data_IF_359689309073
#
_entry.id   IF_359689309073
#
_cell.length_a   1.000
_cell.length_b   1.000
_cell.length_c   1.000
_cell.angle_alpha   90.00
_cell.angle_beta   90.00
_cell.angle_gamma   90.00
#
_symmetry.space_group_name_H-M   'P 1'
#
loop_
_entity.id
_entity.type
_entity.pdbx_description
1 polymer ?
#
# COMPACT_ATOMS: atom_id res chain seq x y z
N UNK A 1 -3.60 1.72 19.44
CA UNK A 1 -2.14 0.98 19.67
C UNK A 1 -0.98 2.21 19.29
N UNK A 2 0.04 1.73 20.15
CA UNK A 2 1.52 2.03 19.80
C UNK A 2 1.87 0.70 19.06
N UNK A 3 2.33 1.28 17.29
CA UNK A 3 3.05 0.93 16.70
C UNK A 3 4.28 0.59 16.71
N UNK A 4 4.69 -0.79 16.40
CA UNK A 4 6.08 -1.30 16.77
C UNK A 4 6.78 -1.59 15.49
N UNK A 5 7.77 -0.42 15.02
CA UNK A 5 8.43 -0.86 13.88
C UNK A 5 10.12 -1.34 14.04
N UNK A 6 10.61 -2.21 13.95
CA UNK A 6 12.13 -2.59 13.89
C UNK A 6 12.57 -1.94 15.01
N UNK A 7 12.25 -2.17 16.40
CA UNK A 7 11.92 -2.41 17.70
C UNK A 7 12.24 -0.63 17.76
N UNK A 8 11.36 0.26 17.01
CA UNK A 8 11.08 1.51 17.63
C UNK A 8 9.09 1.70 18.22
N UNK A 9 9.17 2.11 18.93
CA UNK A 9 7.89 2.49 19.22
C UNK A 9 7.41 3.82 18.85
N UNK A 10 6.01 3.95 18.10
CA UNK A 10 5.66 4.75 17.17
C UNK A 10 4.51 5.35 17.96
N UNK A 11 4.28 6.55 18.25
CA UNK A 11 3.26 7.27 19.23
C UNK A 11 1.86 7.26 18.37
N UNK A 12 2.21 7.66 17.24
CA UNK A 12 1.16 7.82 15.74
C UNK A 12 1.70 7.34 14.88
N UNK A 13 1.90 6.74 14.07
CA UNK A 13 2.73 5.97 12.47
C UNK A 13 2.42 7.28 11.78
N UNK A 14 3.25 8.42 11.14
CA UNK A 14 3.26 9.59 10.12
C UNK A 14 3.49 8.61 8.99
N UNK A 15 3.06 8.55 7.65
CA UNK A 15 3.63 8.81 6.04
C UNK A 15 5.31 8.68 6.40
N UNK A 16 5.98 9.90 6.85
CA UNK A 16 7.55 10.11 6.98
C UNK A 16 7.96 8.66 7.86
N UNK A 17 7.45 8.60 9.28
CA UNK A 17 8.04 7.29 10.02
C UNK A 17 8.31 5.82 8.75
N UNK A 18 7.12 5.75 8.19
CA UNK A 18 6.52 4.37 7.66
C UNK A 18 7.58 4.75 6.57
N UNK A 19 8.03 5.27 5.83
CA UNK A 19 9.27 5.93 5.09
C UNK A 19 10.45 5.74 5.77
N UNK A 20 10.61 6.36 6.74
CA UNK A 20 12.12 5.76 7.31
C UNK A 20 12.15 4.05 7.79
N UNK A 21 11.01 3.85 8.35
CA UNK A 21 11.26 2.27 8.80
C UNK A 21 11.16 1.59 7.22
N UNK A 22 11.20 1.79 6.46
CA UNK A 22 11.29 1.00 4.95
C UNK A 22 12.37 1.57 4.21
N UNK A 23 13.03 2.43 4.69
CA UNK A 23 14.13 2.75 4.45
C UNK A 23 15.59 2.19 5.24
N UNK A 24 14.71 1.99 6.22
CA UNK A 24 16.25 1.27 7.21
C UNK A 24 16.44 -0.28 7.16
N UNK A 25 14.86 -0.78 6.21
CA UNK A 25 15.35 -2.40 5.89
C UNK A 25 16.04 -2.73 5.03
N UNK A 26 16.04 -1.40 3.93
CA UNK A 26 17.22 -1.68 2.71
C UNK A 26 18.64 -1.58 3.55
N UNK A 27 18.51 -0.32 4.09
CA UNK A 27 20.11 0.12 4.73
C UNK A 27 20.89 -0.73 5.98
N UNK A 28 19.93 -1.53 6.21
CA UNK A 28 20.46 -2.02 8.08
C UNK A 28 20.29 -3.91 7.32
N UNK A 29 19.24 -4.07 6.72
CA UNK A 29 18.61 -5.31 6.42
C UNK A 29 18.98 -6.04 4.91
N UNK A 30 20.43 -5.03 4.05
CA UNK A 30 20.45 -5.52 2.93
C UNK A 30 19.33 -6.14 1.65
N UNK A 31 18.00 -5.71 2.23
CA UNK A 31 17.01 -5.95 0.90
C UNK A 31 17.07 -5.28 -0.42
N UNK A 32 17.21 -6.21 -1.49
CA UNK A 32 18.18 -5.63 -2.65
C UNK A 32 17.45 -4.68 -3.34
N UNK A 33 16.25 -4.84 -3.18
CA UNK A 33 15.60 -3.86 -4.82
C UNK A 33 14.17 -2.64 -3.81
N UNK A 34 13.59 -3.62 -3.50
CA UNK A 34 11.96 -2.85 -2.72
C UNK A 34 11.83 -3.21 -1.67
N UNK A 35 11.26 -2.62 -0.59
CA UNK A 35 10.49 -2.76 0.68
C UNK A 35 8.76 -1.90 0.59
N UNK A 36 8.02 -2.58 0.37
CA UNK A 36 6.82 -2.09 -0.09
C UNK A 36 6.31 -2.44 1.81
N UNK A 37 5.17 -1.12 2.31
CA UNK A 37 4.71 -1.08 3.72
C UNK A 37 3.07 -0.43 3.15
N UNK A 38 2.35 -1.29 3.63
CA UNK A 38 0.91 -1.02 3.23
C UNK A 38 0.17 -0.89 4.21
N UNK A 39 -0.92 -0.28 4.64
CA UNK A 39 -1.84 0.63 5.64
C UNK A 39 -3.57 0.46 4.83
N UNK A 40 -4.09 0.92 5.94
CA UNK A 40 -5.85 1.31 5.00
C UNK A 40 -5.76 2.22 4.89
N UNK A 41 -5.08 3.25 4.87
CA UNK A 41 -4.84 4.59 3.84
C UNK A 41 -3.96 4.48 2.22
N UNK A 42 -3.22 3.72 2.05
CA UNK A 42 -2.26 3.42 1.14
C UNK A 42 -0.98 2.64 1.19
N UNK A 43 0.29 2.85 0.71
CA UNK A 43 0.98 2.11 0.39
C UNK A 43 2.24 2.93 0.26
N UNK A 44 3.02 2.64 0.93
CA UNK A 44 4.79 3.44 0.82
C UNK A 44 6.02 2.19 0.31
N UNK A 45 6.27 2.18 -1.05
CA UNK A 45 7.44 1.69 -1.33
C UNK A 45 8.84 2.63 -1.45
N UNK A 46 9.94 2.05 -0.84
CA UNK A 46 10.96 2.68 -1.07
C UNK A 46 12.12 1.69 -2.18
N UNK A 47 12.90 1.94 -3.14
CA UNK A 47 13.42 1.45 -3.96
C UNK A 47 14.78 1.72 -3.86
N UNK A 48 15.99 0.67 -3.92
CA UNK A 48 17.46 0.82 -4.48
C UNK A 48 17.59 0.69 -5.46
N UNK A 49 18.30 1.26 -6.12
CA UNK A 49 18.68 1.39 -7.76
C UNK A 49 20.31 0.72 -7.51
N UNK A 50 20.97 0.26 -8.51
CA UNK A 50 22.56 -0.06 -8.57
C UNK A 50 23.85 0.66 -8.18
N UNK A 51 23.27 1.84 -8.54
CA UNK A 51 23.96 3.20 -7.82
C UNK A 51 23.75 3.79 -6.65
N UNK A 52 22.95 3.14 -5.91
CA UNK A 52 22.92 3.09 -4.43
C UNK A 52 21.82 4.41 -4.32
N UNK A 53 21.26 4.51 -5.91
CA UNK A 53 20.36 5.65 -5.63
C UNK A 53 19.02 5.34 -4.98
N UNK A 54 18.23 5.83 -3.65
CA UNK A 54 17.41 5.11 -3.14
C UNK A 54 15.97 6.21 -2.92
N UNK A 55 14.65 5.70 -3.48
CA UNK A 55 13.73 6.75 -4.43
C UNK A 55 12.62 5.90 -3.22
N UNK A 56 11.88 6.92 -3.41
CA UNK A 56 10.24 6.79 -2.28
C UNK A 56 9.22 6.94 -3.22
N UNK A 57 8.16 6.19 -3.59
CA UNK A 57 6.61 5.74 -3.84
C UNK A 57 5.97 5.87 -3.35
N UNK A 58 4.70 6.86 -3.49
CA UNK A 58 3.34 6.50 -2.40
C UNK A 58 2.54 6.41 -2.52
N UNK A 59 1.41 5.80 -2.46
CA UNK A 59 0.67 5.54 -3.29
C UNK A 59 -0.94 5.59 -2.19
N UNK A 60 -1.79 6.52 -1.82
CA UNK A 60 -3.06 6.45 -1.33
C UNK A 60 -4.07 5.82 -1.55
N UNK A 61 -4.60 4.93 -0.76
CA UNK A 61 -6.08 4.05 -0.80
C UNK A 61 -7.40 5.25 -1.79
N UNK A 62 -8.25 4.44 -1.89
CA UNK A 62 -9.43 5.28 -2.59
C UNK A 62 -10.62 6.10 -1.27
N UNK A 63 -11.05 7.41 -1.76
CA UNK A 63 -12.06 7.20 -1.41
C UNK A 63 -13.19 6.97 -1.69
N UNK A 64 -13.66 5.76 -0.59
CA UNK A 64 -14.62 4.50 -0.95
C UNK A 64 -15.78 5.00 -0.24
N UNK A 65 -17.03 4.98 -0.83
CA UNK A 65 -18.45 5.58 -0.51
C UNK A 65 -18.61 4.53 0.67
N UNK A 66 -19.53 5.51 1.57
CA UNK A 66 -20.07 4.54 2.55
C UNK A 66 -20.86 3.57 2.37
N UNK A 67 -20.22 2.30 3.36
CA UNK A 67 -21.21 0.55 2.84
C UNK A 67 -20.67 0.33 2.04
N UNK A 68 -19.83 0.54 1.43
CA UNK A 68 -18.10 -0.02 0.65
C UNK A 68 -17.67 -1.55 1.08
N UNK A 69 -16.86 -0.82 2.40
CA UNK A 69 -16.00 -1.79 2.94
C UNK A 69 -17.38 -2.84 3.75
N UNK A 70 -17.27 -4.02 3.62
CA UNK A 70 -17.63 -5.00 4.20
C UNK A 70 -16.74 -6.02 5.17
N UNK A 71 -14.97 -5.96 4.78
CA UNK A 71 -14.60 -6.23 5.43
C UNK A 71 -13.48 -6.20 5.06
N UNK A 72 -12.64 -5.87 6.09
CA UNK A 72 -10.71 -6.07 5.30
C UNK A 72 -9.94 -6.86 5.14
N UNK A 73 -10.68 -8.23 5.35
CA UNK A 73 -10.48 -9.55 5.32
C UNK A 73 -9.29 -9.69 4.07
N UNK A 74 -8.82 -10.42 3.77
CA UNK A 74 -7.87 -10.34 2.21
C UNK A 74 -7.08 -9.02 2.12
N UNK A 75 -7.59 -8.18 2.76
CA UNK A 75 -7.12 -6.74 1.66
C UNK A 75 -5.40 -6.58 1.39
N UNK A 76 -4.74 -7.26 2.66
CA UNK A 76 -3.13 -7.12 2.58
C UNK A 76 -2.67 -7.67 1.31
N UNK A 77 -3.60 -9.14 1.43
CA UNK A 77 -2.75 -10.46 0.36
C UNK A 77 -3.37 -10.04 -0.76
N UNK A 78 -4.33 -9.24 -0.99
CA UNK A 78 -4.54 -8.74 -1.75
C UNK A 78 -3.69 -7.74 -2.79
N UNK A 79 -3.52 -6.62 -2.16
CA UNK A 79 -2.44 -5.95 -1.86
C UNK A 79 -1.12 -5.89 -2.35
N UNK A 80 -0.58 -7.57 -1.65
CA UNK A 80 0.30 -8.02 -1.94
C UNK A 80 0.45 -9.08 -3.52
N UNK A 81 -0.56 -9.37 -3.69
CA UNK A 81 -0.88 -10.23 -5.12
C UNK A 81 -0.68 -9.22 -6.25
N UNK A 82 -1.24 -8.19 -6.22
CA UNK A 82 -1.51 -6.88 -7.40
C UNK A 82 0.53 -6.45 -7.31
N UNK A 83 0.88 -6.39 -6.32
CA UNK A 83 2.41 -5.80 -6.52
C UNK A 83 3.35 -6.77 -7.03
N UNK A 84 2.96 -7.91 -6.66
CA UNK A 84 3.69 -9.11 -7.42
C UNK A 84 3.22 -9.69 -8.96
N UNK A 85 1.99 -9.18 -9.69
CA UNK A 85 0.95 -9.06 -10.61
C UNK A 85 2.31 -8.03 -11.17
N UNK A 86 1.99 -6.48 -10.72
CA UNK A 86 3.10 -5.62 -11.56
C UNK A 86 4.43 -6.09 -11.58
N UNK A 87 4.89 -7.04 -10.36
CA UNK A 87 6.45 -7.12 -10.90
C UNK A 87 6.50 -8.02 -11.97
N UNK A 88 5.81 -9.21 -11.97
CA UNK A 88 5.86 -10.13 -13.27
C UNK A 88 5.66 -9.52 -14.62
N UNK A 89 4.60 -8.56 -14.76
CA UNK A 89 4.60 -7.69 -15.88
C UNK A 89 5.66 -6.37 -16.33
N UNK A 90 6.55 -6.47 -15.49
CA UNK A 90 7.84 -5.31 -15.21
C UNK A 90 7.07 -3.86 -15.51
N UNK A 91 6.02 -3.43 -14.65
CA UNK A 91 5.59 -2.46 -14.76
C UNK A 91 6.26 -1.67 -13.61
N UNK A 92 6.12 -0.61 -14.15
CA UNK A 92 6.89 0.36 -13.08
C UNK A 92 6.88 0.79 -11.53
N UNK A 93 7.17 0.61 -10.83
CA UNK A 93 7.18 0.81 -9.13
C UNK A 93 5.78 1.34 -9.05
N UNK A 94 5.18 2.96 -9.09
CA UNK A 94 3.66 3.46 -9.11
C UNK A 94 3.04 2.51 -9.66
N UNK A 95 2.76 2.12 -10.60
CA UNK A 95 1.64 1.16 -11.25
C UNK A 95 1.64 0.47 -10.50
N UNK A 96 2.55 -0.83 -10.29
CA UNK A 96 2.53 -1.74 -9.51
C UNK A 96 1.55 -1.43 -7.67
N UNK A 97 2.16 -0.09 -7.36
CA UNK A 97 1.20 0.16 -6.08
C UNK A 97 -0.44 0.62 -6.34
N UNK A 98 -0.45 1.35 -7.77
CA UNK A 98 -1.96 1.44 -8.41
C UNK A 98 -2.77 -0.48 -8.34
N UNK A 99 -1.69 -1.38 -8.95
CA UNK A 99 -2.51 -2.48 -9.09
C UNK A 99 -2.66 -2.97 -8.06
N UNK A 100 -1.44 -2.89 -6.81
CA UNK A 100 -1.97 -3.30 -5.49
C UNK A 100 -3.51 -2.58 -4.67
N UNK A 101 -3.79 -1.21 -4.48
CA UNK A 101 -4.84 -0.79 -4.22
C UNK A 101 -6.02 -1.41 -4.79
N UNK A 102 -5.56 -1.14 -6.44
CA UNK A 102 -6.94 -1.65 -6.84
C UNK A 102 -7.53 -3.23 -6.17
N UNK A 103 -5.91 -4.34 -6.19
CA UNK A 103 -7.13 -5.72 -5.87
C UNK A 103 -7.45 -5.34 -4.62
N UNK A 104 -6.73 -4.71 -3.58
CA UNK A 104 -6.71 -4.85 -1.95
C UNK A 104 -8.19 -4.42 -2.05
N UNK A 105 -8.83 -3.21 -2.86
CA UNK A 105 -10.40 -2.70 -3.40
C UNK A 105 -11.33 -3.29 -3.16
N UNK A 106 -10.76 -4.17 -4.28
CA UNK A 106 -11.58 -5.40 -4.39
C UNK A 106 -12.07 -6.25 -3.42
N UNK A 107 -11.20 -6.42 -2.43
CA UNK A 107 -11.20 -7.43 -1.28
C UNK A 107 -12.09 -6.85 -0.62
N UNK A 108 -12.12 -5.40 -0.35
CA UNK A 108 -13.14 -4.91 0.75
C UNK A 108 -14.55 -4.99 0.55
N UNK A 109 -15.14 -5.17 -0.88
CA UNK A 109 -16.50 -5.57 -1.07
C UNK A 109 -16.86 -6.86 -0.63
N UNK A 110 -16.64 -7.89 -0.01
CA UNK A 110 -17.13 -8.59 -0.10
C UNK A 110 -16.81 -9.73 1.34
N UNK A 111 -17.39 -10.52 2.19
CA UNK A 111 -17.18 -11.04 3.46
C UNK A 111 -16.01 -12.04 3.42
N UNK A 112 -15.28 -12.23 2.54
CA UNK A 112 -14.44 -13.44 2.01
C UNK A 112 -13.62 -12.80 2.29
N UNK A 113 -12.25 -13.67 1.95
CA UNK A 113 -10.61 -12.99 1.37
C UNK A 113 -10.27 -12.42 0.33
N UNK A 114 -11.40 -13.49 -0.44
CA UNK A 114 -11.02 -13.34 -2.33
C UNK A 114 -12.39 -13.43 -3.04
N UNK A 115 -13.48 -13.41 -2.22
CA UNK A 115 -14.76 -13.45 -3.41
C UNK A 115 -15.24 -12.30 -3.71
N UNK A 116 -14.68 -10.94 -3.45
CA UNK A 116 -14.40 -10.06 -4.03
C UNK A 116 -13.66 -9.51 -5.19
N UNK A 117 -12.49 -10.68 -5.20
CA UNK A 117 -11.75 -10.44 -6.49
C UNK A 117 -12.20 -10.37 -7.74
N UNK A 118 -11.76 -8.93 -8.41
CA UNK A 118 -12.48 -9.83 -10.30
C UNK A 118 -10.86 -9.86 -11.24
N UNK A 119 -11.29 -10.44 -12.38
CA UNK A 119 -10.21 -10.06 -13.33
C UNK A 119 -9.16 -8.75 -12.86
N UNK A 120 -7.88 -8.54 -13.68
CA UNK A 120 -7.04 -7.78 -13.36
C UNK A 120 -7.65 -6.30 -14.04
N UNK A 121 -8.19 -6.64 -14.98
CA UNK A 121 -8.88 -5.37 -15.49
C UNK A 121 -10.33 -4.65 -14.85
N UNK A 122 -11.04 -5.58 -14.05
CA UNK A 122 -11.74 -4.98 -13.21
C UNK A 122 -11.32 -4.46 -11.97
N UNK A 123 -10.25 -5.09 -11.51
CA UNK A 123 -9.46 -4.05 -10.57
C UNK A 123 -9.29 -2.87 -10.73
N UNK A 124 -8.17 -2.57 -11.96
CA UNK A 124 -8.35 -1.50 -12.93
C UNK A 124 -8.38 -0.31 -12.99
N UNK A 125 -9.81 -0.74 -13.70
CA UNK A 125 -10.84 0.12 -13.57
C UNK A 125 -11.54 0.88 -12.33
N UNK A 126 -10.95 0.42 -10.95
CA UNK A 126 -11.87 1.02 -9.64
C UNK A 126 -10.98 3.10 -10.34
N UNK A 127 -9.80 3.03 -10.73
CA UNK A 127 -8.81 3.91 -10.63
C UNK A 127 -9.75 5.12 -11.79
N UNK A 128 -10.69 4.72 -12.38
CA UNK A 128 -11.71 5.53 -13.27
C UNK A 128 -13.01 5.73 -12.65
N UNK A 129 -13.48 5.20 -11.37
CA UNK A 129 -14.37 5.33 -10.35
C UNK A 129 -14.28 5.62 -9.23
N UNK A 130 -13.02 5.54 -8.90
CA UNK A 130 -12.92 5.89 -7.09
C UNK A 130 -11.27 7.14 -6.82
N UNK A 131 -11.42 8.24 -6.39
CA UNK A 131 -10.47 9.20 -6.38
C UNK A 131 -9.18 8.41 -5.28
N UNK A 132 -8.00 8.60 -5.50
CA UNK A 132 -7.15 8.41 -4.62
C UNK A 132 -7.06 9.36 -3.96
N UNK A 133 -6.35 9.05 -2.99
CA UNK A 133 -6.29 9.74 -1.36
C UNK A 133 -4.76 10.48 -2.27
N UNK A 134 -4.61 11.89 -1.01
CA UNK A 134 -3.11 11.98 -1.36
C UNK A 134 -2.49 11.49 0.04
N UNK A 135 -1.26 11.55 0.22
CA UNK A 135 -0.54 10.88 0.72
C UNK A 135 0.49 12.03 1.53
N UNK A 136 0.78 12.62 2.00
CA UNK A 136 1.59 13.64 2.88
C UNK A 136 2.26 13.42 3.75
N UNK A 137 3.87 13.53 3.96
CA UNK A 137 4.88 13.28 5.07
C UNK A 137 4.43 13.13 6.31
N UNK A 138 3.46 14.25 6.84
CA UNK A 138 2.39 14.77 7.67
C UNK A 138 1.00 13.90 8.50
N UNK A 139 0.55 13.30 7.21
CA UNK A 139 -0.37 12.59 7.20
C UNK A 139 -0.39 11.38 8.27
N UNK A 140 -1.23 11.10 9.09
CA UNK A 140 -1.62 9.74 10.13
C UNK A 140 -1.95 8.87 9.73
N UNK A 141 -1.24 7.73 10.01
CA UNK A 141 -1.62 6.58 9.79
C UNK A 141 -3.27 6.23 9.99
N UNK A 142 -3.19 5.93 11.02
CA UNK A 142 -4.69 6.21 12.04
C UNK A 142 -5.74 7.65 12.34
N UNK A 143 -5.68 8.39 11.65
CA UNK A 143 -6.59 9.12 11.40
C UNK A 143 -8.16 8.88 11.22
N UNK A 144 -8.80 8.96 12.56
CA UNK A 144 -9.97 8.17 12.92
C UNK A 144 -11.15 9.49 12.04
N UNK A 145 -10.75 10.08 11.46
CA UNK A 145 -11.56 10.77 10.52
C UNK A 145 -12.33 9.83 9.51
N UNK A 146 -13.78 9.57 10.00
CA UNK A 146 -14.74 9.04 9.43
C UNK A 146 -16.03 9.96 8.27
#
# INVERSE_FOLDING_TARGET
ELGFILNQSFQQGTISQIEQAARLLIETYSVQRTVTVHFDRGAVCVSREYDSTVECFFQGSFYLPKGYIKSAVGAGDGFAAGVIYGIHKKWPIQERLHCGICVATMCLKDLTSYGGVGTIEECLQLKDTFQFRTLEPTSVVNDLEN
#
